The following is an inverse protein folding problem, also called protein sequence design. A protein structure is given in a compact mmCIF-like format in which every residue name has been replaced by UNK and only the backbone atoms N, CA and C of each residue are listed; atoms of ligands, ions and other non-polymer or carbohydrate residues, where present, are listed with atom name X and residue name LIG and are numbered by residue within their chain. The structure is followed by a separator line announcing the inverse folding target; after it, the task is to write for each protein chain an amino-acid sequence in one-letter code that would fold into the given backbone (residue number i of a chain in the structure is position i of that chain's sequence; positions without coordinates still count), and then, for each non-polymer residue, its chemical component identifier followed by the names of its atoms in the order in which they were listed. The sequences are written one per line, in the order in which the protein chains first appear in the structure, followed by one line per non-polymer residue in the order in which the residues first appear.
data_IF_604110407173
#
_entry.id   IF_604110407173
#
_cell.length_a   1.000
_cell.length_b   1.000
_cell.length_c   1.000
_cell.angle_alpha   90.00
_cell.angle_beta   90.00
_cell.angle_gamma   90.00
#
_symmetry.space_group_name_H-M   'P 1'
#
loop_
_entity.id
_entity.type
_entity.pdbx_description
1 polymer ?
#
# COMPACT_ATOMS: atom_id res chain seq x y z
N UNK A 1 25.57 16.07 8.48
CA UNK A 1 25.44 14.27 8.09
C UNK A 1 23.98 14.83 7.16
N UNK A 2 23.89 14.47 5.78
CA UNK A 2 22.76 14.30 5.42
C UNK A 2 22.03 13.27 5.58
N UNK A 3 20.59 13.78 5.92
CA UNK A 3 19.73 12.77 6.34
C UNK A 3 19.70 11.47 5.38
N UNK A 4 20.24 10.68 5.02
CA UNK A 4 19.99 9.25 4.46
C UNK A 4 18.46 8.39 5.72
N UNK A 5 17.23 8.91 5.09
CA UNK A 5 15.91 8.95 5.69
C UNK A 5 15.40 7.64 4.78
N UNK A 6 14.71 6.31 5.27
CA UNK A 6 14.23 5.76 4.91
C UNK A 6 12.71 5.79 5.09
N UNK A 7 11.92 6.19 3.80
CA UNK A 7 10.07 6.40 3.91
C UNK A 7 9.41 5.39 3.85
N UNK A 8 8.66 4.94 3.99
CA UNK A 8 7.10 3.77 3.94
C UNK A 8 6.19 4.31 3.83
N UNK A 9 5.11 4.09 2.80
CA UNK A 9 3.75 4.27 2.39
C UNK A 9 3.11 3.46 3.72
N UNK A 10 2.14 3.83 4.85
CA UNK A 10 1.43 2.31 5.06
C UNK A 10 -0.12 3.11 4.76
N UNK A 11 -1.08 1.99 4.84
CA UNK A 11 -2.28 1.91 3.96
C UNK A 11 -3.22 1.18 4.78
N UNK A 12 -4.26 1.54 5.17
CA UNK A 12 -4.66 1.14 5.63
C UNK A 12 -6.78 1.13 5.27
N UNK A 13 -7.23 0.48 4.92
CA UNK A 13 -8.44 -0.55 4.44
C UNK A 13 -9.43 -0.67 5.44
N UNK A 14 -10.89 -0.08 5.74
CA UNK A 14 -11.90 -0.33 6.91
C UNK A 14 -12.71 -1.70 5.44
N UNK A 15 -12.68 -3.08 5.98
CA UNK A 15 -13.76 -3.50 5.20
C UNK A 15 -15.12 -4.34 5.80
N UNK A 16 -15.37 -3.57 6.67
CA UNK A 16 -16.30 -3.56 7.75
C UNK A 16 -17.91 -3.59 6.42
N UNK A 17 -17.68 -3.00 5.09
CA UNK A 17 -18.31 -2.90 4.28
C UNK A 17 -18.47 -3.52 3.15
N UNK A 18 -17.03 -4.58 2.97
CA UNK A 18 -16.82 -5.43 2.34
C UNK A 18 -17.17 -7.32 2.67
N UNK A 19 -18.71 -7.53 3.24
CA UNK A 19 -18.85 -8.13 3.59
C UNK A 19 -20.73 -8.48 3.35
N UNK A 20 -20.73 -8.59 2.17
CA UNK A 20 -22.06 -9.22 0.99
C UNK A 20 -22.22 -10.87 2.22
N UNK A 21 -23.15 -11.26 3.15
CA UNK A 21 -23.07 -12.13 3.85
C UNK A 21 -23.49 -13.28 2.26
N UNK A 22 -22.78 -14.44 2.26
CA UNK A 22 -22.92 -15.50 1.74
C UNK A 22 -21.66 -15.17 0.45
N UNK A 23 -21.44 -14.55 -0.38
CA UNK A 23 -20.25 -14.48 -1.04
C UNK A 23 -18.79 -14.54 -1.00
N UNK A 24 -18.24 -15.22 -1.99
CA UNK A 24 -17.19 -15.94 -2.15
C UNK A 24 -16.38 -14.31 -2.63
N UNK A 25 -15.22 -13.72 -1.91
CA UNK A 25 -14.12 -12.93 -2.67
C UNK A 25 -13.47 -13.40 -3.66
N UNK A 26 -13.55 -12.86 -4.90
CA UNK A 26 -13.09 -13.76 -6.12
C UNK A 26 -11.73 -13.03 -6.37
N UNK A 27 -11.79 -11.14 -6.28
CA UNK A 27 -10.50 -11.03 -6.44
C UNK A 27 -10.82 -9.80 -5.53
N UNK A 28 -9.41 -8.91 -5.03
CA UNK A 28 -9.20 -7.60 -4.61
C UNK A 28 -8.14 -7.24 -5.57
N UNK A 29 -8.41 -5.74 -5.72
CA UNK A 29 -7.43 -4.68 -6.03
C UNK A 29 -7.49 -3.62 -5.76
N UNK A 30 -6.01 -3.09 -4.98
CA UNK A 30 -5.45 -2.22 -4.61
C UNK A 30 -5.32 -0.93 -5.71
N UNK A 31 -5.60 0.00 -4.61
CA UNK A 31 -5.69 0.89 -6.16
C UNK A 31 -4.96 2.63 -5.35
N UNK A 32 -3.98 3.37 -5.95
CA UNK A 32 -3.22 4.22 -5.45
C UNK A 32 -3.31 5.16 -6.48
N UNK A 33 -2.92 6.50 -6.26
CA UNK A 33 -2.78 7.62 -7.28
C UNK A 33 -1.48 7.76 -6.47
N UNK A 34 -0.30 7.94 -7.89
CA UNK A 34 0.99 8.16 -8.00
C UNK A 34 0.99 9.60 -8.19
N UNK A 35 1.37 10.80 -7.07
CA UNK A 35 1.47 11.57 -7.22
C UNK A 35 2.82 12.81 -7.79
N UNK A 36 3.56 12.22 -8.17
CA UNK A 36 4.92 12.43 -8.45
C UNK A 36 6.37 11.78 -7.61
N UNK A 37 7.47 12.12 -8.37
CA UNK A 37 8.81 11.66 -8.02
C UNK A 37 9.72 12.87 -7.41
N UNK A 38 11.03 12.60 -6.53
CA UNK A 38 11.48 13.50 -6.55
C UNK A 38 12.80 12.79 -6.55
N UNK A 39 13.91 13.53 -6.95
CA UNK A 39 15.25 12.37 -6.80
C UNK A 39 15.56 11.28 -7.97
N UNK A 40 16.37 10.48 -7.35
CA UNK A 40 16.57 9.08 -8.26
C UNK A 40 15.98 7.74 -7.56
N UNK A 41 14.36 7.63 -7.27
CA UNK A 41 14.19 6.44 -6.81
C UNK A 41 14.12 5.25 -7.35
N UNK A 42 14.93 5.12 -8.88
CA UNK A 42 15.12 3.79 -8.85
C UNK A 42 16.18 3.54 -8.62
N UNK A 43 17.11 4.54 -8.18
CA UNK A 43 18.70 3.69 -7.51
C UNK A 43 17.91 3.04 -5.90
N UNK A 44 16.95 3.41 -5.32
CA UNK A 44 16.50 2.40 -4.40
C UNK A 44 15.53 0.91 -4.29
N UNK A 45 15.94 0.49 -6.05
CA UNK A 45 15.50 -0.43 -6.38
C UNK A 45 14.07 -0.77 -6.45
N UNK A 46 13.07 -2.45 -6.46
CA UNK A 46 11.99 -2.19 -7.00
C UNK A 46 11.52 -1.83 -5.69
N UNK A 47 9.85 -1.28 -5.71
CA UNK A 47 9.19 -1.14 -5.00
C UNK A 47 8.21 -1.96 -5.02
N UNK A 48 8.07 -2.45 -3.78
CA UNK A 48 6.99 -3.55 -3.25
C UNK A 48 5.89 -2.97 -2.48
N UNK A 49 4.72 -4.21 -2.70
CA UNK A 49 3.65 -3.98 -1.54
C UNK A 49 3.47 -5.13 -0.53
N UNK A 50 3.88 -4.73 0.93
CA UNK A 50 3.48 -5.75 1.58
C UNK A 50 2.50 -5.60 2.09
N UNK A 51 1.52 -6.99 2.60
CA UNK A 51 0.75 -7.09 3.58
C UNK A 51 1.21 -7.35 5.11
N UNK A 52 0.49 -6.29 5.95
CA UNK A 52 0.94 -6.11 7.50
C UNK A 52 0.23 -5.95 8.35
N UNK A 53 -0.02 -5.98 9.15
CA UNK A 53 -1.19 -5.97 10.52
C UNK A 53 -0.70 -5.44 11.83
N UNK A 54 -0.86 -3.74 11.87
CA UNK A 54 0.38 -3.18 12.37
C UNK A 54 -0.59 -2.25 13.61
N UNK A 55 -2.06 -2.65 13.55
CA UNK A 55 -2.92 -2.02 14.42
C UNK A 55 -3.74 -1.13 13.74
N UNK A 56 -4.07 -0.17 15.10
CA UNK A 56 -4.87 1.27 14.89
C UNK A 56 -4.65 2.66 14.70
N UNK A 57 -2.89 2.60 14.97
CA UNK A 57 -2.23 3.71 15.38
C UNK A 57 -0.72 3.80 13.89
N UNK A 58 -0.31 4.59 13.79
CA UNK A 58 1.23 4.91 13.60
C UNK A 58 2.16 5.35 14.49
N UNK A 59 3.03 4.06 14.94
CA UNK A 59 3.79 4.38 16.23
C UNK A 59 5.22 4.25 15.37
N UNK A 60 6.13 4.33 16.25
CA UNK A 60 7.85 4.10 15.48
C UNK A 60 7.66 2.42 15.24
N UNK A 61 7.04 1.42 16.21
CA UNK A 61 7.29 0.04 16.34
C UNK A 61 6.41 -0.48 14.76
N UNK A 62 5.57 0.60 14.15
CA UNK A 62 4.89 -0.22 12.76
C UNK A 62 6.15 -0.47 11.78
N UNK A 63 6.91 0.37 12.20
CA UNK A 63 8.19 0.42 10.93
C UNK A 63 8.76 -1.17 10.45
N UNK A 64 8.80 -1.56 11.63
CA UNK A 64 9.59 -3.02 11.84
C UNK A 64 8.32 -4.55 11.81
N UNK A 65 6.64 -3.89 11.36
CA UNK A 65 6.05 -4.68 11.36
C UNK A 65 6.47 -6.02 10.09
N UNK A 66 6.58 -6.69 10.86
CA UNK A 66 6.87 -8.04 10.26
C UNK A 66 5.66 -8.57 9.15
N UNK A 67 5.95 -8.68 7.82
CA UNK A 67 5.16 -8.69 6.87
C UNK A 67 4.59 -10.14 6.69
N UNK A 68 3.22 -9.96 7.04
CA UNK A 68 2.55 -11.46 6.75
C UNK A 68 2.13 -12.06 5.21
N UNK A 69 2.86 -11.20 4.61
CA UNK A 69 2.93 -11.92 2.64
C UNK A 69 3.74 -10.27 2.01
N UNK A 70 4.40 -10.91 1.32
CA UNK A 70 4.92 -10.04 0.02
C UNK A 70 4.34 -9.85 -1.16
N UNK A 71 3.46 -9.26 -1.74
CA UNK A 71 2.31 -9.07 -3.24
C UNK A 71 3.07 -8.94 -3.94
N UNK A 72 4.52 -8.42 -3.77
CA UNK A 72 4.74 -8.72 -5.23
C UNK A 72 6.06 -7.30 -5.39
N UNK A 73 5.87 -7.12 -7.14
CA UNK A 73 6.67 -5.45 -7.24
C UNK A 73 5.36 -4.67 -7.86
N UNK A 74 5.37 -4.00 -6.57
CA UNK A 74 4.45 -2.68 -7.19
C UNK A 74 4.41 -1.67 -8.88
N UNK A 75 4.47 -1.43 -9.55
CA UNK A 75 4.24 -1.49 -11.01
C UNK A 75 4.29 -0.02 -10.64
N UNK A 76 5.19 0.87 -11.02
CA UNK A 76 5.31 2.35 -10.95
C UNK A 76 5.16 3.01 -12.35
N UNK A 77 4.26 4.37 -12.22
CA UNK A 77 4.26 4.63 -13.84
C UNK A 77 5.52 5.52 -13.89
N UNK A 78 5.94 5.51 -14.99
CA UNK A 78 7.04 6.54 -15.50
C UNK A 78 6.97 7.40 -14.26
N UNK A 79 8.41 8.16 -13.59
CA UNK A 79 8.93 9.10 -13.07
C UNK A 79 8.40 10.11 -13.22
N UNK A 80 8.13 10.88 -14.66
CA UNK A 80 7.75 11.83 -15.06
C UNK A 80 6.31 11.57 -15.38
N UNK A 81 5.32 10.82 -14.68
CA UNK A 81 4.18 10.79 -15.16
C UNK A 81 3.44 10.82 -13.70
N UNK A 82 1.99 11.07 -13.95
CA UNK A 82 1.26 11.09 -12.48
C UNK A 82 0.15 9.92 -13.11
N UNK A 83 -0.25 9.05 -11.96
CA UNK A 83 -1.85 8.46 -12.31
C UNK A 83 -2.06 7.26 -11.27
N UNK A 84 -3.24 6.35 -11.90
CA UNK A 84 -3.33 5.16 -11.03
C UNK A 84 -2.37 4.22 -11.30
N UNK A 85 -2.30 3.22 -10.22
CA UNK A 85 -1.21 2.36 -10.38
C UNK A 85 -2.13 1.52 -9.37
N UNK A 86 -1.57 0.02 -9.82
CA UNK A 86 -2.70 -1.15 -8.74
C UNK A 86 -1.98 -2.27 -8.71
N UNK A 87 -2.16 -2.86 -7.79
CA UNK A 87 -1.86 -4.38 -7.55
C UNK A 87 -3.16 -5.68 -7.27
N UNK A 88 -2.84 -6.70 -7.91
CA UNK A 88 -3.86 -8.06 -7.05
C UNK A 88 -3.43 -8.07 -5.54
N UNK A 89 -4.52 -8.11 -4.82
CA UNK A 89 -4.11 -8.19 -3.44
C UNK A 89 -5.39 -9.51 -2.87
N UNK A 90 -5.84 -9.93 -3.80
CA UNK A 90 -6.85 -10.81 -3.24
C UNK A 90 -6.10 -12.10 -2.19
N UNK A 91 -5.25 -12.58 -1.92
CA UNK A 91 -4.84 -13.34 -1.13
C UNK A 91 -4.29 -12.82 0.46
N UNK A 92 -4.26 -11.46 0.34
CA UNK A 92 -4.33 -10.62 1.37
C UNK A 92 -5.42 -10.16 2.05
N UNK A 93 -6.63 -9.80 1.33
CA UNK A 93 -7.59 -9.81 2.05
C UNK A 93 -8.71 -10.86 2.42
N UNK A 94 -8.62 -12.22 1.00
CA UNK A 94 -9.24 -13.19 1.86
C UNK A 94 -8.46 -13.55 3.34
N UNK A 95 -7.11 -13.37 3.50
CA UNK A 95 -6.57 -13.83 4.87
C UNK A 95 -7.25 -12.81 5.56
N UNK A 96 -7.39 -11.49 5.39
CA UNK A 96 -7.50 -10.74 6.27
C UNK A 96 -9.38 -11.05 6.89
N UNK A 97 -10.13 -11.06 5.95
CA UNK A 97 -11.28 -11.50 6.29
C UNK A 97 -11.51 -12.70 7.09
N UNK A 98 -10.93 -14.09 6.37
CA UNK A 98 -10.58 -14.78 7.47
C UNK A 98 -10.15 -14.57 8.69
N UNK A 99 -9.50 -13.93 9.10
CA UNK A 99 -9.10 -13.42 10.31
C UNK A 99 -9.32 -11.90 11.18
N UNK A 100 -10.59 -11.73 10.58
CA UNK A 100 -10.70 -10.22 10.75
C UNK A 100 -11.17 -9.62 11.99
N UNK A 101 -11.70 -10.87 12.90
CA UNK A 101 -12.04 -10.80 14.23
C UNK A 101 -10.53 -10.20 15.34
N UNK A 102 -9.60 -10.62 15.20
CA UNK A 102 -8.06 -10.08 15.41
C UNK A 102 -7.51 -9.12 14.93
N UNK A 103 -7.87 -9.09 13.35
CA UNK A 103 -7.54 -7.73 12.66
C UNK A 103 -8.44 -6.68 12.84
N UNK A 104 -9.33 -6.85 13.27
CA UNK A 104 -10.68 -5.52 13.63
C UNK A 104 -11.73 -4.98 12.02
N UNK A 105 -11.49 -6.34 11.61
CA UNK A 105 -11.82 -5.85 9.98
C UNK A 105 -11.24 -4.77 9.23
N UNK A 106 -9.79 -4.69 9.05
CA UNK A 106 -8.90 -4.51 8.47
C UNK A 106 -8.04 -4.76 7.29
N UNK A 107 -7.60 -4.47 6.09
CA UNK A 107 -6.50 -4.89 5.14
C UNK A 107 -5.56 -3.80 5.39
N UNK A 108 -3.99 -4.02 5.65
CA UNK A 108 -3.20 -3.56 5.63
C UNK A 108 -2.28 -3.41 5.15
N UNK A 109 -0.97 -2.53 4.20
CA UNK A 109 -0.29 -2.56 3.54
C UNK A 109 0.75 -1.59 3.56
N UNK A 110 2.21 -1.60 3.74
CA UNK A 110 3.19 -1.40 3.55
C UNK A 110 3.79 -1.52 1.97
N UNK A 111 3.89 -0.26 1.73
CA UNK A 111 4.84 0.61 0.39
C UNK A 111 5.83 0.64 0.03
N UNK A 112 6.83 0.11 -0.25
CA UNK A 112 8.74 0.55 0.20
C UNK A 112 9.34 0.26 -0.74
N UNK A 113 10.46 0.74 -0.88
CA UNK A 113 11.75 0.42 -1.87
C UNK A 113 12.49 -0.42 -1.09
N UNK A 114 13.23 -1.33 -2.13
CA UNK A 114 14.01 -2.43 -1.87
C UNK A 114 15.08 -2.20 -1.06
N UNK A 115 15.76 -0.86 -1.25
CA UNK A 115 16.97 -0.71 -0.52
C UNK A 115 16.31 0.37 -0.02
N UNK A 116 17.28 1.09 1.57
CA UNK A 116 16.51 1.98 2.39
C UNK A 116 17.17 3.37 2.13
N UNK A 117 18.67 3.25 0.94
CA UNK A 117 18.79 4.59 0.88
C UNK A 117 20.01 4.27 -0.33
N UNK A 118 20.59 5.01 -1.69
CA UNK A 118 21.44 5.04 -2.24
C UNK A 118 22.43 5.78 -1.31
N UNK A 119 22.38 6.36 -0.64
CA UNK A 119 24.01 7.18 0.22
C UNK A 119 24.30 8.28 -0.82
N UNK A 120 23.46 8.76 -1.28
CA UNK A 120 23.53 10.31 -2.25
C UNK A 120 23.91 11.47 -1.67
N UNK A 121 23.39 11.39 -0.10
CA UNK A 121 22.82 12.36 0.06
C UNK A 121 21.58 13.55 0.31
N UNK A 122 20.74 12.93 -0.84
CA UNK A 122 19.60 13.24 -1.20
C UNK A 122 18.34 12.58 -1.09
N UNK A 123 16.96 13.27 -1.01
CA UNK A 123 16.13 12.48 -1.39
C UNK A 123 15.26 11.60 -2.34
N UNK A 124 15.30 10.69 -2.47
CA UNK A 124 14.71 9.77 -2.90
C UNK A 124 13.48 9.42 -3.16
N UNK A 125 12.27 9.61 -3.85
CA UNK A 125 10.61 9.22 -3.08
C UNK A 125 9.98 9.00 -4.31
N UNK A 126 9.23 8.43 -4.03
CA UNK A 126 7.19 8.54 -5.14
C UNK A 126 6.52 8.45 -3.75
N UNK A 127 6.00 9.91 -4.69
CA UNK A 127 5.11 10.08 -3.70
C UNK A 127 3.08 9.48 -4.23
N UNK A 128 2.63 9.29 -3.14
CA UNK A 128 1.37 8.44 -3.30
C UNK A 128 0.07 9.74 -2.62
N UNK A 129 -1.16 9.95 -3.37
CA UNK A 129 -1.89 10.79 -2.63
C UNK A 129 -2.50 9.44 -1.72
N UNK A 130 -3.24 10.21 -0.25
CA UNK A 130 -3.12 9.90 1.47
C UNK A 130 -5.28 9.85 1.11
N UNK A 131 -5.77 9.36 1.85
CA UNK A 131 -6.76 9.59 2.43
C UNK A 131 -7.38 10.63 2.27
N UNK A 132 -6.72 12.38 2.75
CA UNK A 132 -7.18 13.36 2.40
C UNK A 132 -5.93 13.89 1.10
N UNK A 133 -6.62 13.33 -0.41
CA UNK A 133 -5.73 13.98 -0.95
C UNK A 133 -5.59 15.28 -1.64
N UNK A 134 -4.37 16.06 -1.97
CA UNK A 134 -4.22 17.36 -2.21
C UNK A 134 -4.62 18.08 -3.35
N UNK A 135 -5.73 17.33 -4.15
CA UNK A 135 -5.93 17.67 -5.56
C UNK A 135 -7.49 17.24 -6.02
N UNK A 136 -7.87 16.44 -5.52
CA UNK A 136 -9.18 15.42 -5.62
C UNK A 136 -9.86 14.53 -4.84
N UNK A 137 -11.11 14.10 -4.73
CA UNK A 137 -11.57 12.81 -3.92
C UNK A 137 -11.39 12.03 -4.78
N UNK A 138 -11.07 11.81 -6.04
CA UNK A 138 -11.04 10.98 -6.89
C UNK A 138 -9.89 10.33 -6.87
N UNK A 139 -8.47 10.91 -6.04
CA UNK A 139 -7.35 10.18 -6.14
C UNK A 139 -7.32 9.44 -4.61
N UNK A 140 -8.30 9.24 -3.92
CA UNK A 140 -8.10 8.33 -2.39
C UNK A 140 -7.77 7.43 -2.98
N UNK A 141 -7.02 6.56 -2.30
CA UNK A 141 -6.50 5.20 -1.95
C UNK A 141 -8.09 4.34 -2.09
N UNK A 142 -7.89 3.23 -2.78
CA UNK A 142 -8.81 2.28 -2.18
C UNK A 142 -8.57 0.68 -2.96
N UNK A 143 -9.68 0.21 -2.28
CA UNK A 143 -9.43 -1.66 -2.67
C UNK A 143 -10.75 -1.80 -3.59
N UNK A 144 -10.64 -2.01 -5.04
CA UNK A 144 -11.69 -2.94 -5.59
C UNK A 144 -11.77 -4.14 -5.22
N UNK A 145 -13.04 -4.72 -5.05
CA UNK A 145 -13.39 -5.78 -4.30
C UNK A 145 -14.27 -6.56 -5.45
N UNK A 146 -13.89 -7.78 -5.83
CA UNK A 146 -15.17 -8.04 -6.68
C UNK A 146 -15.41 -9.61 -5.96
N UNK A 147 -16.88 -10.37 -6.15
CA UNK A 147 -17.60 -11.35 -5.70
C UNK A 147 -17.82 -12.12 -6.35
N UNK A 148 -17.77 -13.59 -6.44
CA UNK A 148 -19.00 -14.18 -6.80
C UNK A 148 -20.33 -14.47 -6.81
N UNK A 149 -20.93 -14.10 -8.11
CA UNK A 149 -22.20 -14.23 -7.86
C UNK A 149 -23.19 -15.38 -7.59
N UNK A 150 -23.46 -15.78 -6.56
CA UNK A 150 -24.21 -17.12 -5.99
C UNK A 150 -24.96 -18.01 -7.44
#
# INVERSE_FOLDING_TARGET
MSDDTTAHGFFSFDLSACLPEGRLLSEAVFNVYQAGTSGNPDSLGSMILEHVSYGNSLSRSVYDTPALATMGNFDLLPFTSTGRVFLDVTSAVQDDLANRATRGNRSQFRLRFTNFSNFDGNYDYVAFEAANPARSRDFVPFIQANYLIP
#
